data_IF_025707026360
#
_entry.id   IF_025707026360
#
_cell.length_a   1.000
_cell.length_b   1.000
_cell.length_c   1.000
_cell.angle_alpha   90.00
_cell.angle_beta   90.00
_cell.angle_gamma   90.00
#
_symmetry.space_group_name_H-M   'P 1'
#
loop_
_entity.id
_entity.type
_entity.pdbx_description
1 polymer ?
#
# COMPACT_ATOMS: atom_id res chain seq x y z
N UNK A 1 1.59 16.55 7.15
CA UNK A 1 0.75 15.41 6.72
C UNK A 1 1.90 13.99 6.30
N UNK A 2 1.53 12.89 6.49
CA UNK A 2 2.44 11.81 6.26
C UNK A 2 1.56 10.53 5.02
N UNK A 3 1.91 10.57 4.14
CA UNK A 3 1.11 9.36 3.01
C UNK A 3 1.83 8.50 3.04
N UNK A 4 1.27 7.41 3.16
CA UNK A 4 1.81 6.18 3.25
C UNK A 4 1.57 5.85 1.26
N UNK A 5 2.41 5.42 0.62
CA UNK A 5 1.21 4.29 -0.79
C UNK A 5 1.29 3.24 -0.65
N UNK A 6 0.38 2.53 -1.76
CA UNK A 6 0.33 1.78 -1.82
C UNK A 6 1.33 0.74 -2.55
N UNK A 7 1.34 -0.65 -2.83
CA UNK A 7 2.14 -1.26 -3.33
C UNK A 7 2.35 -1.64 -4.58
N UNK A 8 3.48 -1.55 -5.25
CA UNK A 8 3.63 -1.03 -6.79
C UNK A 8 3.49 0.84 -7.02
N UNK A 9 3.52 1.09 -6.22
CA UNK A 9 2.76 2.78 -6.40
C UNK A 9 4.14 4.07 -5.48
N UNK A 10 3.86 4.81 -6.20
CA UNK A 10 5.07 6.16 -5.94
C UNK A 10 4.36 7.34 -5.82
N UNK A 11 4.05 8.45 -5.12
CA UNK A 11 3.59 9.70 -5.35
C UNK A 11 1.95 9.66 -5.80
N UNK A 12 1.25 8.65 -5.83
CA UNK A 12 -0.36 8.88 -5.92
C UNK A 12 -1.02 9.53 -5.16
N UNK A 13 -0.45 9.87 -4.10
CA UNK A 13 -1.03 11.00 -3.17
C UNK A 13 -1.64 12.10 -3.87
N UNK A 14 -1.41 12.68 -5.02
CA UNK A 14 -2.24 13.91 -5.69
C UNK A 14 -3.57 13.19 -6.29
N UNK A 15 -3.65 11.73 -6.00
CA UNK A 15 -4.91 11.41 -6.69
C UNK A 15 -6.18 11.87 -5.99
N UNK A 16 -5.42 12.14 -4.57
CA UNK A 16 -6.34 11.96 -3.32
C UNK A 16 -6.71 13.50 -2.89
N UNK A 17 -5.98 14.19 -3.12
CA UNK A 17 -5.77 16.10 -3.01
C UNK A 17 -6.68 16.47 -2.40
N UNK A 18 -8.17 16.51 -3.07
CA UNK A 18 -9.13 16.95 -2.82
C UNK A 18 -9.87 16.08 -1.29
N UNK A 19 -9.45 14.99 -1.02
CA UNK A 19 -9.69 14.13 0.14
C UNK A 19 -8.82 14.48 1.73
N UNK A 20 -7.21 14.34 1.13
CA UNK A 20 -6.09 14.73 1.81
C UNK A 20 -6.18 15.84 3.04
N UNK A 21 -6.02 15.66 3.92
CA UNK A 21 -5.67 16.66 5.18
C UNK A 21 -4.39 16.91 5.37
N UNK A 22 -3.56 18.40 5.20
CA UNK A 22 -2.80 18.83 5.01
C UNK A 22 -1.87 19.19 6.56
N UNK A 23 -2.75 19.09 7.70
CA UNK A 23 -1.95 19.07 8.85
C UNK A 23 -0.58 18.52 9.72
N UNK A 24 -0.07 18.88 10.21
CA UNK A 24 1.49 17.87 10.37
C UNK A 24 1.24 16.76 11.13
N UNK A 25 0.00 16.71 12.06
CA UNK A 25 -0.54 15.39 12.50
C UNK A 25 -1.54 14.18 11.83
N UNK A 26 -1.61 14.67 10.18
CA UNK A 26 -2.82 14.17 9.65
C UNK A 26 -1.86 12.86 9.15
N UNK A 27 -2.36 11.80 8.91
CA UNK A 27 -1.86 10.51 8.50
C UNK A 27 -2.99 9.63 7.29
N UNK A 28 -2.39 9.89 6.06
CA UNK A 28 -3.15 8.96 4.92
C UNK A 28 -2.48 7.71 4.64
N UNK A 29 -3.01 6.43 4.09
CA UNK A 29 -2.36 5.73 3.40
C UNK A 29 -3.39 5.12 2.00
N UNK A 30 -2.68 4.39 1.01
CA UNK A 30 -4.05 3.90 -0.26
C UNK A 30 -3.00 2.53 0.09
N UNK A 31 -4.12 1.64 -0.19
CA UNK A 31 -3.81 0.46 -0.19
C UNK A 31 -3.06 -0.97 0.87
N UNK A 32 -1.84 -1.19 0.25
CA UNK A 32 -0.53 -1.71 1.20
C UNK A 32 -0.67 -0.56 2.30
N UNK A 33 -0.94 1.07 1.53
CA UNK A 33 0.22 2.11 2.48
C UNK A 33 -1.27 2.12 3.53
N UNK A 34 -2.38 2.05 3.19
CA UNK A 34 -3.43 2.31 4.53
C UNK A 34 -3.20 1.72 5.71
N UNK A 35 -2.66 0.09 5.58
CA UNK A 35 -1.64 -0.79 6.59
C UNK A 35 -0.63 0.03 7.31
N UNK A 36 0.39 0.38 6.62
CA UNK A 36 1.28 1.30 7.25
C UNK A 36 0.77 2.74 7.70
N UNK A 37 -0.14 3.37 7.35
CA UNK A 37 -0.67 4.28 8.21
C UNK A 37 -1.40 3.93 9.12
N UNK A 38 -2.01 2.83 9.47
CA UNK A 38 -2.94 2.73 10.76
C UNK A 38 -1.95 2.21 11.81
N UNK A 39 -1.03 1.37 11.13
CA UNK A 39 0.75 0.83 12.03
C UNK A 39 1.07 1.84 12.88
N UNK A 40 1.67 3.15 12.00
CA UNK A 40 2.23 4.34 12.00
C UNK A 40 1.01 4.94 13.39
N UNK A 41 0.15 4.93 13.33
CA UNK A 41 -0.79 5.66 14.39
C UNK A 41 -0.82 4.65 14.66
N UNK A 42 -0.66 3.83 15.37
CA UNK A 42 -1.05 2.83 16.69
C UNK A 42 -0.18 2.56 17.25
N UNK A 43 1.19 2.84 16.86
CA UNK A 43 2.78 3.06 17.49
C UNK A 43 2.84 4.47 18.04
N UNK A 44 2.50 5.60 17.58
CA UNK A 44 2.56 6.64 17.79
C UNK A 44 1.62 7.06 18.87
N UNK A 45 0.05 6.71 18.97
CA UNK A 45 -0.35 6.51 20.36
C UNK A 45 0.14 5.88 21.49
N UNK A 46 0.85 5.08 20.86
CA UNK A 46 1.36 4.01 22.50
C UNK A 46 2.57 4.83 22.79
N UNK A 47 3.13 5.42 21.87
CA UNK A 47 4.12 6.41 22.36
C UNK A 47 3.71 7.49 23.01
N UNK A 48 2.38 7.91 22.93
CA UNK A 48 1.41 8.85 23.26
C UNK A 48 2.03 10.29 22.77
N UNK A 49 2.59 10.01 21.29
CA UNK A 49 2.23 11.39 20.43
C UNK A 49 1.24 11.52 19.82
N UNK A 50 0.82 12.67 19.43
CA UNK A 50 -0.64 13.12 18.87
C UNK A 50 -1.02 12.34 17.33
N UNK A 51 -1.97 11.87 17.17
CA UNK A 51 -2.48 11.77 15.40
C UNK A 51 -3.49 12.98 15.69
N UNK A 52 -3.84 13.74 14.31
CA UNK A 52 -5.44 14.32 14.39
C UNK A 52 -6.04 13.41 13.56
N UNK A 53 -5.42 13.11 12.20
CA UNK A 53 -6.79 12.23 11.39
C UNK A 53 -5.72 10.89 10.66
N UNK A 54 -6.61 10.05 10.35
CA UNK A 54 -6.60 8.77 9.97
C UNK A 54 -7.32 8.73 8.97
N UNK A 55 -7.03 8.54 7.75
CA UNK A 55 -7.31 8.48 6.33
C UNK A 55 -6.84 7.08 5.63
N UNK A 56 -7.69 6.65 5.74
CA UNK A 56 -7.43 5.29 4.95
C UNK A 56 -8.14 5.08 3.56
N UNK A 57 -7.83 4.86 2.52
CA UNK A 57 -7.92 4.78 1.30
C UNK A 57 -7.87 3.57 0.57
N UNK A 58 -9.13 2.82 0.79
CA UNK A 58 -9.29 1.36 0.33
C UNK A 58 -8.11 0.11 0.81
N UNK A 59 -7.86 -0.32 1.97
CA UNK A 59 -7.01 -0.91 2.63
C UNK A 59 -7.28 -2.07 2.01
N UNK A 60 -5.61 -2.60 1.83
CA UNK A 60 -5.59 -4.36 1.29
C UNK A 60 -5.45 -5.50 1.76
N UNK A 61 -6.22 -6.29 2.17
CA UNK A 61 -5.98 -7.20 3.26
C UNK A 61 -5.87 -8.70 2.71
N UNK A 62 -5.14 -9.15 2.36
CA UNK A 62 -4.96 -10.39 1.77
C UNK A 62 -4.93 -11.72 2.82
N UNK A 63 -4.75 -11.32 4.23
CA UNK A 63 -4.07 -12.64 5.12
C UNK A 63 -5.16 -13.61 5.09
N UNK A 64 -6.71 -13.61 4.39
CA UNK A 64 -7.37 -14.51 4.29
C UNK A 64 -7.41 -15.47 2.95
N UNK A 65 -6.79 -15.22 2.28
CA UNK A 65 -5.84 -16.27 1.03
C UNK A 65 -5.27 -17.18 1.36
N UNK A 66 -5.34 -18.50 0.66
CA UNK A 66 -4.54 -19.55 0.44
C UNK A 66 -3.52 -19.94 0.65
N UNK A 67 -2.81 -20.50 2.00
CA UNK A 67 -1.53 -20.96 1.37
C UNK A 67 -1.07 -21.27 0.13
N UNK A 68 -1.62 -21.98 -0.66
CA UNK A 68 -1.39 -21.57 -1.85
C UNK A 68 -1.04 -20.46 -3.32
N UNK A 69 -2.03 -19.85 -2.74
CA UNK A 69 -2.61 -18.60 -3.53
C UNK A 69 -1.39 -17.65 -3.00
N UNK A 70 -0.54 -17.27 -1.77
CA UNK A 70 -0.25 -16.36 -1.47
C UNK A 70 1.75 -17.39 -2.03
N UNK A 71 1.95 -18.35 -1.49
CA UNK A 71 3.36 -18.85 -2.59
C UNK A 71 3.04 -19.27 -3.52
N UNK A 72 2.04 -19.06 -4.50
CA UNK A 72 2.18 -18.56 -6.06
C UNK A 72 2.33 -17.47 -6.27
N UNK A 73 1.87 -16.19 -5.40
CA UNK A 73 2.18 -14.81 -6.01
C UNK A 73 3.47 -14.88 -5.81
N UNK A 74 4.60 -15.05 -4.67
CA UNK A 74 5.74 -14.63 -4.24
C UNK A 74 6.92 -15.14 -5.11
N UNK A 75 5.97 -16.93 -5.27
CA UNK A 75 7.40 -17.69 -5.92
C UNK A 75 6.81 -16.87 -7.78
N UNK A 76 6.28 -16.01 -8.54
CA UNK A 76 5.50 -15.78 -9.67
C UNK A 76 6.81 -14.67 -9.20
N UNK A 77 6.50 -13.40 -8.66
CA UNK A 77 7.35 -12.22 -8.14
C UNK A 77 9.03 -12.66 -8.08
N UNK A 78 9.15 -13.64 -7.43
CA UNK A 78 11.03 -13.84 -7.15
C UNK A 78 11.09 -14.21 -8.57
N UNK A 79 10.80 -15.20 -9.59
CA UNK A 79 11.22 -15.56 -10.92
C UNK A 79 11.25 -14.56 -11.92
N UNK A 80 10.14 -13.27 -11.85
CA UNK A 80 9.78 -12.49 -12.96
C UNK A 80 9.54 -11.25 -12.39
N UNK A 81 10.28 -10.59 -11.77
CA UNK A 81 9.15 -9.37 -10.85
C UNK A 81 8.55 -8.08 -11.65
N UNK A 82 9.38 -8.28 -12.86
CA UNK A 82 9.22 -7.21 -14.04
C UNK A 82 7.80 -7.72 -14.67
N UNK A 83 7.55 -9.38 -15.04
CA UNK A 83 6.54 -9.50 -15.49
C UNK A 83 5.62 -9.70 -14.82
N UNK A 84 5.29 -10.12 -13.56
CA UNK A 84 4.53 -9.89 -12.23
C UNK A 84 3.66 -8.36 -12.05
N UNK A 85 4.77 -7.58 -12.05
CA UNK A 85 4.34 -6.02 -12.05
C UNK A 85 3.14 -5.58 -13.28
N UNK A 86 3.92 -6.20 -14.34
CA UNK A 86 3.17 -5.49 -15.95
C UNK A 86 1.88 -6.24 -15.88
N UNK A 87 1.91 -7.42 -15.48
CA UNK A 87 0.46 -7.70 -15.07
C UNK A 87 -0.28 -7.37 -14.28
N UNK A 88 0.26 -7.19 -12.31
CA UNK A 88 -0.82 -6.59 -11.89
C UNK A 88 -1.23 -5.46 -12.13
N UNK A 89 -0.35 -4.22 -12.70
CA UNK A 89 -1.04 -3.10 -13.28
C UNK A 89 -1.80 -3.24 -14.27
N UNK A 90 -1.66 -4.21 -14.88
CA UNK A 90 -2.89 -4.40 -15.98
C UNK A 90 -4.47 -5.08 -15.69
N UNK A 91 -4.38 -6.08 -14.56
CA UNK A 91 -5.69 -6.30 -13.55
C UNK A 91 -5.68 -5.41 -12.66
N UNK A 92 -5.71 -4.21 -12.13
CA UNK A 92 -5.52 -2.91 -11.31
C UNK A 92 -6.73 -1.77 -12.37
N UNK A 93 -6.29 -2.40 -13.68
CA UNK A 93 -7.25 -1.59 -15.00
C UNK A 93 -5.85 0.03 -15.14
N UNK A 94 -4.74 0.04 -14.62
CA UNK A 94 -4.41 1.05 -14.73
C UNK A 94 -3.92 1.98 -16.10
N UNK A 95 -4.25 3.28 -15.99
CA UNK A 95 -4.53 4.03 -17.69
C UNK A 95 -3.33 4.76 -17.54
N UNK A 96 -3.15 5.03 -18.84
CA UNK A 96 -1.78 5.33 -19.63
C UNK A 96 -1.32 6.64 -18.62
N UNK A 97 -2.53 7.91 -17.85
CA UNK A 97 -2.31 8.43 -17.33
C UNK A 97 -1.55 8.76 -16.10
N UNK A 98 -1.89 7.59 -15.28
CA UNK A 98 -1.41 6.70 -14.24
C UNK A 98 0.06 6.14 -14.54
N UNK A 99 0.41 5.91 -15.30
CA UNK A 99 1.57 5.37 -15.36
C UNK A 99 2.86 6.08 -14.68
N UNK A 100 3.18 7.44 -14.37
CA UNK A 100 4.14 8.01 -13.87
C UNK A 100 4.11 7.94 -12.62
N UNK A 101 2.73 6.72 -11.82
CA UNK A 101 2.58 6.05 -10.09
C UNK A 101 3.46 5.12 -9.92
N UNK A 102 3.89 4.47 -11.06
CA UNK A 102 4.20 2.82 -10.84
C UNK A 102 5.77 3.35 -10.14
N UNK A 103 6.03 2.12 -9.31
CA UNK A 103 6.81 1.78 -9.01
C UNK A 103 7.33 0.60 -8.76
N UNK A 104 8.32 -0.14 -8.68
CA UNK A 104 8.62 -1.50 -8.31
C UNK A 104 8.72 -1.75 -6.96
N UNK A 105 7.67 -2.83 -6.93
CA UNK A 105 7.48 -3.52 -5.85
C UNK A 105 8.71 -4.17 -4.60
N UNK A 106 8.59 -4.33 -3.77
CA UNK A 106 9.94 -5.21 -3.31
C UNK A 106 9.22 -6.88 -3.15
N UNK A 107 10.03 -7.67 -2.50
CA UNK A 107 9.57 -9.17 -2.37
C UNK A 107 9.57 -9.17 -0.77
N UNK A 108 9.36 -8.00 -0.27
CA UNK A 108 9.55 -7.80 1.50
C UNK A 108 7.78 -7.17 1.58
N UNK A 109 7.94 -6.07 0.29
CA UNK A 109 6.32 -5.45 0.49
C UNK A 109 5.61 -6.33 0.09
N UNK A 110 5.29 -7.20 -0.75
CA UNK A 110 4.89 -8.89 -1.31
C UNK A 110 4.03 -9.18 -0.17
N UNK A 111 5.02 -10.00 0.15
CA UNK A 111 5.24 -10.94 1.58
C UNK A 111 4.48 -10.11 2.80
N UNK A 112 4.64 -8.69 3.16
CA UNK A 112 3.65 -8.24 4.17
C UNK A 112 2.57 -8.23 3.88
N UNK A 113 2.46 -8.05 2.21
CA UNK A 113 0.49 -7.84 2.20
C UNK A 113 0.02 -8.94 2.21
N UNK A 114 0.49 -9.98 1.86
CA UNK A 114 0.15 -11.15 1.68
C UNK A 114 -0.10 -11.71 3.04
N UNK A 115 0.96 -11.62 4.41
CA UNK A 115 1.14 -12.14 5.29
C UNK A 115 0.25 -11.60 6.62
N UNK A 116 0.26 -10.19 6.93
CA UNK A 116 -0.10 -8.93 7.55
C UNK A 116 -1.18 -9.27 8.27
N UNK A 117 -1.53 -9.68 9.50
CA UNK A 117 -2.95 -9.66 10.43
C UNK A 117 -3.27 -8.74 11.51
N UNK A 118 -4.09 -8.28 11.54
CA UNK A 118 -3.87 -7.35 12.26
C UNK A 118 -5.07 -7.87 13.80
#
# INVERSE_FOLDING_TARGET
MRFFSGFGFVNESVLFEEWLLKGAYDISGFSMGAIKAIEYAYNEVLQQRRINSLLLFSPCMLAHKSLAFKRLQLSSFQKDPKNYMDNFYKEVGLSAQLERFKKMGSLEELEFLLNYKY
#
